data_IF_034329627807
#
_entry.id   IF_034329627807
#
_cell.length_a   1.000
_cell.length_b   1.000
_cell.length_c   1.000
_cell.angle_alpha   90.00
_cell.angle_beta   90.00
_cell.angle_gamma   90.00
#
_symmetry.space_group_name_H-M   'P 1'
#
loop_
_entity.id
_entity.type
_entity.pdbx_description
1 polymer ?
#
# COMPACT_ATOMS: atom_id res chain seq x y z
N UNK A 1 -0.27 -8.61 -1.36
CA UNK A 1 0.11 -9.16 -2.39
C UNK A 1 -0.42 -10.65 -2.62
N UNK A 2 -0.47 -11.43 -2.17
CA UNK A 2 -2.12 -12.68 -2.50
C UNK A 2 -3.12 -12.31 -2.82
N UNK A 3 -3.82 -11.03 -2.37
CA UNK A 3 -4.98 -10.55 -3.08
C UNK A 3 -4.51 -9.95 -4.20
N UNK A 4 -3.49 -9.17 -4.42
CA UNK A 4 -3.53 -8.47 -5.99
C UNK A 4 -2.99 -10.43 -6.91
N UNK A 5 -2.25 -10.85 -6.29
CA UNK A 5 -2.06 -12.30 -7.43
C UNK A 5 -3.10 -12.66 -7.73
N UNK A 6 -4.27 -12.83 -6.45
CA UNK A 6 -5.51 -13.54 -7.00
C UNK A 6 -6.49 -12.88 -7.99
N UNK A 7 -6.24 -11.69 -7.71
CA UNK A 7 -7.14 -10.65 -8.72
C UNK A 7 -6.62 -10.40 -9.90
N UNK A 8 -5.16 -10.44 -10.48
CA UNK A 8 -4.24 -10.93 -11.25
C UNK A 8 -5.22 -11.99 -12.40
N UNK A 9 -4.73 -13.11 -11.60
CA UNK A 9 -4.90 -14.61 -12.30
C UNK A 9 -6.73 -14.64 -12.50
N UNK A 10 -7.43 -14.07 -11.64
CA UNK A 10 -8.51 -14.10 -11.71
C UNK A 10 -8.89 -13.00 -13.53
N UNK A 11 -8.62 -12.15 -13.17
CA UNK A 11 -8.48 -11.26 -14.41
C UNK A 11 -8.29 -11.79 -15.77
N UNK A 12 -7.58 -13.29 -15.50
CA UNK A 12 -7.35 -13.81 -16.92
C UNK A 12 -6.60 -13.55 -17.99
N UNK A 13 -5.95 -12.21 -17.72
CA UNK A 13 -5.05 -11.71 -18.63
C UNK A 13 -3.89 -12.40 -19.08
N UNK A 14 -3.79 -12.66 -20.37
CA UNK A 14 -2.50 -13.17 -20.63
C UNK A 14 -1.02 -11.58 -20.49
N UNK A 15 -0.48 -11.99 -19.39
CA UNK A 15 0.55 -10.51 -19.15
C UNK A 15 1.42 -10.74 -19.67
N UNK A 16 2.22 -11.35 -20.50
CA UNK A 16 3.03 -11.86 -21.47
C UNK A 16 2.71 -10.88 -22.91
N UNK A 17 1.77 -10.94 -22.96
CA UNK A 17 1.42 -10.40 -24.29
C UNK A 17 0.78 -8.61 -24.28
N UNK A 18 0.71 -8.51 -23.15
CA UNK A 18 0.72 -6.74 -22.88
C UNK A 18 1.64 -5.76 -22.75
N UNK A 19 2.00 -4.34 -22.78
CA UNK A 19 2.40 -3.92 -22.83
C UNK A 19 2.46 -3.42 -21.35
N UNK A 20 3.47 -3.97 -20.42
CA UNK A 20 4.02 -3.66 -19.09
C UNK A 20 4.07 -2.58 -18.48
N UNK A 21 4.63 -1.09 -20.03
CA UNK A 21 4.56 0.41 -19.67
C UNK A 21 3.66 0.38 -19.28
N UNK A 22 2.16 0.00 -19.92
CA UNK A 22 1.09 0.58 -19.86
C UNK A 22 0.06 -0.25 -18.53
N UNK A 23 0.55 -0.67 -17.36
CA UNK A 23 0.08 -1.90 -16.55
C UNK A 23 0.63 -0.91 -15.41
N UNK A 24 -0.25 -0.15 -14.45
CA UNK A 24 -0.21 0.21 -13.53
C UNK A 24 -0.79 -0.01 -12.13
N UNK A 25 -0.39 0.23 -10.95
CA UNK A 25 -1.16 -0.05 -9.84
C UNK A 25 -0.88 1.00 -8.72
N UNK A 26 -2.49 1.48 -8.52
CA UNK A 26 -2.68 2.41 -7.19
C UNK A 26 -3.30 1.75 -5.85
N UNK A 27 -2.47 1.62 -4.98
CA UNK A 27 -3.32 0.82 -3.56
C UNK A 27 -3.74 2.13 -2.10
N UNK A 28 -4.90 1.61 -1.89
CA UNK A 28 -4.62 2.63 -0.47
C UNK A 28 -4.60 2.48 0.62
N UNK A 29 -4.02 3.00 1.57
CA UNK A 29 -3.86 3.02 3.30
C UNK A 29 -4.09 3.63 3.89
N UNK A 30 -4.69 3.86 4.82
CA UNK A 30 -5.11 4.99 5.48
C UNK A 30 -3.80 5.57 6.47
N UNK A 31 -3.49 4.63 7.21
CA UNK A 31 -1.93 5.09 8.24
C UNK A 31 -0.71 4.25 7.96
N UNK A 32 -0.89 3.29 7.13
CA UNK A 32 0.55 2.73 6.43
C UNK A 32 1.25 1.58 8.13
N UNK A 33 2.51 1.29 7.83
CA UNK A 33 2.88 0.25 8.94
C UNK A 33 3.02 0.87 9.95
N UNK A 34 2.22 0.71 10.92
CA UNK A 34 2.08 1.53 12.49
C UNK A 34 2.30 0.54 13.41
N UNK A 35 2.61 -0.94 13.33
CA UNK A 35 3.43 -1.93 14.07
C UNK A 35 4.55 -1.55 13.37
N UNK A 36 5.08 -1.78 12.75
CA UNK A 36 6.77 -1.05 12.43
C UNK A 36 7.28 0.13 13.12
N UNK A 37 6.37 1.12 12.97
CA UNK A 37 6.75 2.61 13.75
C UNK A 37 6.73 2.00 15.60
N UNK A 38 5.57 1.87 15.61
CA UNK A 38 5.60 1.28 17.24
C UNK A 38 6.67 0.59 17.82
N UNK A 39 7.11 -0.45 16.85
CA UNK A 39 8.04 -1.74 16.99
C UNK A 39 9.47 -0.79 17.17
N UNK A 40 9.67 -0.03 16.33
CA UNK A 40 10.92 0.48 16.44
C UNK A 40 11.16 1.86 17.46
N UNK A 41 10.30 2.34 17.38
CA UNK A 41 10.33 3.57 18.64
C UNK A 41 10.27 2.79 19.90
N UNK A 42 9.70 1.68 20.47
CA UNK A 42 9.59 1.36 21.94
C UNK A 42 11.01 0.35 22.20
N UNK A 43 11.31 0.03 20.94
CA UNK A 43 12.80 -0.65 20.95
C UNK A 43 13.93 0.81 20.94
N UNK A 44 14.07 1.76 20.70
CA UNK A 44 14.63 2.94 21.08
C UNK A 44 14.45 3.47 22.13
N UNK A 45 13.45 3.63 22.39
CA UNK A 45 13.28 4.07 24.44
C UNK A 45 13.82 3.28 24.95
N UNK A 46 13.51 1.93 24.89
CA UNK A 46 14.29 0.83 25.79
C UNK A 46 15.69 0.13 25.98
N UNK A 47 16.28 1.31 24.73
CA UNK A 47 17.77 0.99 24.27
C UNK A 47 18.65 2.10 25.49
N UNK A 48 20.15 2.05 24.65
CA UNK A 48 21.14 2.88 25.39
C UNK A 48 21.27 4.27 24.96
N UNK A 49 19.77 4.71 24.45
CA UNK A 49 19.79 6.42 23.23
C UNK A 49 20.35 6.41 22.01
N UNK A 50 21.27 5.24 21.58
CA UNK A 50 21.78 5.19 20.59
C UNK A 50 20.59 5.13 19.21
N UNK A 51 20.56 5.65 18.23
CA UNK A 51 19.28 5.77 17.37
C UNK A 51 19.72 4.57 16.30
N UNK A 52 19.62 3.12 16.70
CA UNK A 52 19.64 2.18 15.99
C UNK A 52 18.24 1.42 15.26
N UNK A 53 18.09 2.02 13.88
CA UNK A 53 16.84 1.72 13.62
C UNK A 53 17.07 0.57 12.74
N UNK A 54 16.12 -0.38 12.31
CA UNK A 54 16.30 -1.32 11.23
C UNK A 54 16.27 -0.51 9.69
N UNK A 55 17.11 -0.96 8.69
CA UNK A 55 17.39 -0.03 7.50
C UNK A 55 15.79 -0.47 7.03
N UNK A 56 15.05 -1.17 6.90
CA UNK A 56 13.71 -1.27 6.76
C UNK A 56 12.75 -0.50 7.27
N UNK A 57 13.29 -0.03 8.15
CA UNK A 57 11.85 0.74 8.91
C UNK A 57 11.22 1.85 8.06
N UNK A 58 11.71 2.84 7.24
CA UNK A 58 11.18 3.71 6.16
C UNK A 58 10.17 3.19 5.03
N UNK A 59 10.97 2.05 4.22
CA UNK A 59 9.87 1.34 3.38
C UNK A 59 9.30 0.41 4.26
N UNK A 60 9.08 -0.40 5.39
CA UNK A 60 7.75 -1.15 5.62
C UNK A 60 6.18 -0.01 6.38
N UNK A 61 7.18 0.98 6.23
CA UNK A 61 6.60 2.24 7.33
C UNK A 61 5.43 2.77 6.23
N UNK A 62 6.20 3.27 5.30
CA UNK A 62 5.52 4.13 4.35
C UNK A 62 4.03 3.35 3.31
N UNK A 63 2.60 3.82 2.50
CA UNK A 63 1.82 3.30 2.58
C UNK A 63 2.10 3.17 1.03
N UNK A 64 3.26 3.65 0.27
CA UNK A 64 3.87 3.41 -1.34
C UNK A 64 4.67 2.07 -1.63
N UNK A 65 4.85 1.44 -0.23
CA UNK A 65 5.98 0.21 -0.50
C UNK A 65 4.31 -1.13 -0.86
N UNK A 66 3.28 -0.72 -0.74
CA UNK A 66 2.14 -2.13 -1.35
C UNK A 66 2.55 -1.44 -2.92
N UNK A 67 2.03 -0.39 -3.90
CA UNK A 67 1.89 -0.61 -5.39
C UNK A 67 3.50 -0.81 -5.59
N UNK A 68 4.23 -0.30 -4.93
CA UNK A 68 5.40 -0.58 -5.55
C UNK A 68 6.61 -2.12 -5.57
N UNK A 69 5.58 -2.97 -4.18
CA UNK A 69 6.22 -4.55 -4.47
C UNK A 69 5.12 -5.14 -5.22
N UNK A 70 3.97 -4.83 -5.60
CA UNK A 70 3.53 -5.37 -6.88
C UNK A 70 3.68 -4.88 -7.85
N UNK A 71 4.23 -4.36 -8.65
CA UNK A 71 4.57 -3.69 -9.54
C UNK A 71 6.20 -4.50 -10.09
N UNK A 72 7.34 -4.44 -8.80
CA UNK A 72 8.24 -5.23 -8.95
C UNK A 72 8.26 -6.46 -9.20
N UNK A 73 7.34 -7.15 -8.20
CA UNK A 73 6.69 -8.74 -8.94
C UNK A 73 6.27 -8.81 -10.16
N UNK A 74 5.45 -8.14 -10.74
CA UNK A 74 4.61 -8.32 -12.08
C UNK A 74 5.54 -7.64 -13.34
N UNK A 75 6.61 -6.55 -12.83
CA UNK A 75 7.51 -6.23 -14.14
C UNK A 75 6.27 -4.91 -14.96
N UNK A 76 5.52 -4.09 -13.96
CA UNK A 76 4.83 -3.84 -13.81
C UNK A 76 5.76 -1.91 -14.03
N UNK A 77 5.43 -1.42 -15.28
CA UNK A 77 5.82 -0.34 -15.31
C UNK A 77 5.12 1.08 -16.12
N UNK A 78 3.62 0.89 -15.86
CA UNK A 78 3.25 2.16 -15.73
C UNK A 78 2.43 2.92 -14.06
N UNK A 79 1.63 4.01 -14.35
CA UNK A 79 1.55 4.71 -12.40
C UNK A 79 1.41 3.91 -11.86
N UNK A 80 1.87 4.46 -10.50
CA UNK A 80 2.33 3.76 -9.43
C UNK A 80 2.44 4.66 -8.24
N UNK A 81 1.33 4.42 -8.07
CA UNK A 81 1.58 5.36 -6.33
C UNK A 81 0.21 4.67 -5.04
N UNK A 82 0.52 5.27 -3.94
CA UNK A 82 -0.58 5.35 -2.86
C UNK A 82 -1.06 6.29 -2.57
N UNK A 83 -2.66 6.60 -2.29
CA UNK A 83 -3.87 7.26 -2.22
C UNK A 83 -4.21 6.80 -0.66
N UNK A 84 -4.08 8.32 0.21
CA UNK A 84 -4.26 8.18 1.56
C UNK A 84 -5.60 9.58 1.47
N UNK A 85 -6.52 8.54 2.41
CA UNK A 85 -7.52 9.42 2.16
C UNK A 85 -8.43 9.06 3.88
N UNK A 86 -7.88 8.04 4.89
CA UNK A 86 -8.38 7.59 5.50
C UNK A 86 -9.13 6.61 5.39
N UNK A 87 -10.53 6.25 5.76
CA UNK A 87 -11.37 4.91 5.72
C UNK A 87 -12.00 4.92 3.99
N UNK A 88 -11.53 6.35 3.30
CA UNK A 88 -12.11 6.10 1.90
C UNK A 88 -10.24 6.10 1.23
N UNK A 89 -9.31 5.72 1.44
CA UNK A 89 -8.49 5.42 0.63
C UNK A 89 -8.50 3.98 -0.58
N UNK A 90 -8.98 3.23 -0.37
CA UNK A 90 -9.50 2.44 -1.02
C UNK A 90 -10.23 2.21 -2.49
N UNK A 91 -11.19 3.23 -1.63
CA UNK A 91 -12.48 3.71 -2.61
C UNK A 91 -12.03 5.15 -3.79
N UNK A 92 -11.17 5.91 -3.30
CA UNK A 92 -10.03 6.60 -3.87
C UNK A 92 -9.53 5.88 -4.80
N UNK A 93 -8.61 4.80 -4.23
CA UNK A 93 -7.52 3.85 -5.46
C UNK A 93 -8.40 4.01 -6.59
N UNK A 94 -9.79 3.17 -6.71
CA UNK A 94 -10.40 3.06 -7.52
C UNK A 94 -10.49 3.78 -8.40
N UNK A 95 -11.26 4.90 -8.08
CA UNK A 95 -11.62 6.00 -9.11
C UNK A 95 -10.37 6.67 -9.49
N UNK A 96 -8.99 6.82 -8.72
CA UNK A 96 -8.05 7.70 -9.89
C UNK A 96 -7.84 6.08 -10.60
N UNK A 97 -7.51 4.78 -10.59
CA UNK A 97 -7.09 3.61 -11.25
C UNK A 97 -8.33 4.00 -12.70
N UNK A 98 -10.00 4.08 -12.35
CA UNK A 98 -10.58 4.41 -13.64
C UNK A 98 -10.38 5.46 -14.44
N UNK A 99 -9.96 6.86 -13.53
CA UNK A 99 -9.31 7.85 -14.37
C UNK A 99 -8.42 7.75 -15.19
N UNK A 100 -7.40 6.70 -14.96
CA UNK A 100 -6.10 6.90 -15.35
C UNK A 100 -6.32 5.67 -16.67
N UNK A 101 -7.70 5.08 -16.80
CA UNK A 101 -7.54 4.23 -18.12
C UNK A 101 -8.59 5.52 -18.37
N UNK A 102 -8.99 5.88 -18.54
CA UNK A 102 -10.28 6.85 -19.25
C UNK A 102 -9.43 7.78 -20.32
N UNK A 103 -8.45 8.26 -19.52
CA UNK A 103 -7.75 9.76 -20.20
C UNK A 103 -6.36 8.75 -20.98
N UNK A 104 -6.58 7.62 -20.70
CA UNK A 104 -5.67 6.64 -21.80
C UNK A 104 -4.21 6.87 -21.35
N UNK A 105 -3.90 6.92 -19.97
CA UNK A 105 -2.18 6.91 -19.16
C UNK A 105 -2.30 5.42 -19.34
N UNK A 106 -3.23 4.82 -18.77
CA UNK A 106 -2.83 2.99 -18.68
C UNK A 106 -3.83 1.99 -19.37
N UNK A 107 -3.74 0.98 -19.67
CA UNK A 107 -4.56 0.14 -20.70
C UNK A 107 -4.88 -0.52 -19.19
N UNK A 108 -4.26 -1.05 -18.20
CA UNK A 108 -4.81 -1.99 -17.04
C UNK A 108 -4.20 -1.46 -15.92
N UNK A 109 -5.50 -1.57 -14.69
CA UNK A 109 -4.60 -1.02 -13.33
C UNK A 109 -5.39 -2.03 -12.34
N UNK A 110 -3.90 -2.18 -11.55
CA UNK A 110 -4.29 -3.28 -10.17
C UNK A 110 -4.49 -1.90 -9.15
N UNK A 111 -5.70 -2.30 -8.70
CA UNK A 111 -6.28 -1.14 -7.31
C UNK A 111 -6.88 -1.84 -6.29
N UNK A 112 -6.54 -1.45 -5.31
CA UNK A 112 -7.47 -2.00 -4.16
C UNK A 112 -6.90 -0.94 -2.79
N UNK A 113 -7.03 -1.86 -1.48
CA UNK A 113 -6.22 -0.96 -0.62
C UNK A 113 -5.86 -2.12 0.58
N UNK A 114 -5.22 -2.17 1.55
CA UNK A 114 -5.19 -2.18 2.85
C UNK A 114 -4.94 -2.13 3.88
N UNK A 115 -4.67 -2.56 5.02
CA UNK A 115 -4.68 -1.40 6.57
C UNK A 115 -4.28 -2.60 7.32
N UNK A 116 -2.93 -2.23 8.17
CA UNK A 116 -2.43 -3.15 9.32
C UNK A 116 -2.74 -2.22 10.72
N UNK A 117 -3.31 -1.89 11.09
CA UNK A 117 -3.38 -0.93 12.42
C UNK A 117 -3.93 -1.53 13.32
N UNK A 118 -3.96 -2.61 13.50
CA UNK A 118 -4.46 -3.66 15.05
C UNK A 118 -2.73 -4.11 15.83
N UNK A 119 -2.67 -2.63 16.51
CA UNK A 119 -1.54 -2.47 17.28
C UNK A 119 -1.82 -1.65 18.74
N UNK A 120 -1.28 -2.20 19.27
CA UNK A 120 -1.65 -0.94 20.79
C UNK A 120 -2.01 0.34 20.65
N UNK A 121 -0.81 1.11 19.76
CA UNK A 121 -1.35 2.31 19.42
C UNK A 121 -2.60 2.76 18.61
N UNK A 122 -2.97 1.60 17.50
CA UNK A 122 -4.07 2.18 16.66
C UNK A 122 -5.52 1.81 17.55
N UNK A 123 -5.63 0.52 18.09
CA UNK A 123 -6.87 0.38 19.00
C UNK A 123 -7.14 1.41 20.29
N UNK A 124 -5.85 2.01 20.41
CA UNK A 124 -5.91 3.00 21.69
C UNK A 124 -6.45 3.83 20.86
N UNK A 125 -6.18 4.88 20.22
CA UNK A 125 -5.93 5.99 19.15
C UNK A 125 -7.58 5.63 19.05
N UNK A 126 -8.20 4.81 18.10
CA UNK A 126 -9.46 4.69 17.68
C UNK A 126 -10.31 4.82 18.90
N UNK A 127 -10.10 4.20 20.03
CA UNK A 127 -11.10 4.01 21.21
C UNK A 127 -10.89 5.45 22.06
N UNK A 128 -9.95 6.04 21.92
CA UNK A 128 -9.69 7.61 22.28
C UNK A 128 -11.02 8.31 21.57
N UNK A 129 -10.85 8.10 19.97
CA UNK A 129 -11.80 8.77 19.41
C UNK A 129 -13.00 8.39 19.49
N UNK A 130 -13.77 7.18 20.39
CA UNK A 130 -15.04 6.90 21.03
C UNK A 130 -15.73 5.60 19.39
N UNK A 131 -14.85 5.48 18.49
CA UNK A 131 -15.21 5.20 17.00
C UNK A 131 -15.09 3.29 17.65
N UNK A 132 -14.42 3.02 18.46
CA UNK A 132 -14.42 1.81 18.94
C UNK A 132 -15.42 0.84 20.15
#
# INVERSE_FOLDING_TARGET
MVASDEAIDDAGFHLESLDKTRIGVIWGAGIGGLETFQNEVLNFAAGDGTPRFNPFFIPKMIPDIAPGMISIKHGFQGPNFATVSACASSANALIDALNYIRVGHADVMVCGGSEACITIAGVAGFNALHAL
#
